data_IF_554675870562
#
_entry.id   IF_554675870562
#
_cell.length_a   1.000
_cell.length_b   1.000
_cell.length_c   1.000
_cell.angle_alpha   90.00
_cell.angle_beta   90.00
_cell.angle_gamma   90.00
#
_symmetry.space_group_name_H-M   'P 1'
#
loop_
_entity.id
_entity.type
_entity.pdbx_description
1 polymer ?
#
# COMPACT_ATOMS: atom_id res chain seq x y z
N UNK A 1 3.65 -2.77 17.15
CA UNK A 1 4.85 -2.49 16.43
C UNK A 1 4.32 -0.86 16.48
N UNK A 2 5.23 0.28 17.13
CA UNK A 2 5.06 1.35 17.23
C UNK A 2 5.24 2.32 16.07
N UNK A 3 6.02 1.79 14.73
CA UNK A 3 6.76 2.29 13.10
C UNK A 3 4.81 1.88 12.58
N UNK A 4 4.23 0.93 12.65
CA UNK A 4 3.13 0.64 11.84
C UNK A 4 2.29 1.92 12.09
N UNK A 5 2.05 2.42 13.77
CA UNK A 5 1.33 3.45 14.43
C UNK A 5 1.60 4.34 13.98
N UNK A 6 2.82 4.97 13.35
CA UNK A 6 3.40 6.46 13.42
C UNK A 6 3.14 6.44 11.45
N UNK A 7 2.92 4.64 10.90
CA UNK A 7 2.71 4.97 9.58
C UNK A 7 1.28 5.34 9.11
N UNK A 8 0.60 4.74 10.12
CA UNK A 8 -0.85 4.66 9.56
C UNK A 8 -1.17 6.17 10.34
N UNK A 9 -0.57 6.70 11.22
CA UNK A 9 -1.14 8.18 11.66
C UNK A 9 -0.80 8.80 10.20
N UNK A 10 0.13 9.14 10.12
CA UNK A 10 0.65 10.21 9.10
C UNK A 10 -0.06 9.89 7.78
N UNK A 11 -0.51 8.66 6.93
CA UNK A 11 -0.91 8.34 6.19
C UNK A 11 -2.15 8.63 6.33
N UNK A 12 -2.76 8.41 7.11
CA UNK A 12 -4.23 8.97 7.35
C UNK A 12 -4.33 10.55 7.67
N UNK A 13 -3.78 11.10 7.92
CA UNK A 13 -3.51 12.56 7.68
C UNK A 13 -3.69 13.17 6.50
N UNK A 14 -2.57 12.25 5.68
CA UNK A 14 -2.39 12.81 4.23
C UNK A 14 -3.29 12.63 3.65
N UNK A 15 -4.20 11.58 3.60
CA UNK A 15 -5.26 10.94 2.82
C UNK A 15 -6.25 12.24 3.05
N UNK A 16 -6.65 12.37 4.32
CA UNK A 16 -7.23 13.48 4.76
C UNK A 16 -7.31 14.94 3.90
N UNK A 17 -5.84 15.67 4.22
CA UNK A 17 -5.39 16.33 3.95
C UNK A 17 -6.06 16.88 1.74
N UNK A 18 -5.37 15.42 1.45
CA UNK A 18 -5.67 15.48 -0.01
C UNK A 18 -6.89 15.48 -0.18
N UNK A 19 -7.69 14.90 0.28
CA UNK A 19 -8.95 14.72 -0.02
C UNK A 19 -9.76 16.22 0.57
N UNK A 20 -9.37 17.24 1.09
CA UNK A 20 -9.77 18.43 1.41
C UNK A 20 -9.30 19.09 -0.11
N UNK A 21 -7.86 19.24 -0.29
CA UNK A 21 -7.42 19.57 -1.56
C UNK A 21 -7.99 19.57 -2.67
N UNK A 22 -8.22 18.44 -2.82
CA UNK A 22 -9.06 17.48 -3.90
C UNK A 22 -10.39 18.17 -4.34
N UNK A 23 -10.95 18.49 -2.87
CA UNK A 23 -12.30 18.32 -3.12
C UNK A 23 -12.74 20.10 -3.56
N UNK A 24 -11.95 21.03 -2.33
CA UNK A 24 -11.76 22.63 -2.48
C UNK A 24 -11.19 23.13 -3.85
N UNK A 25 -9.72 23.34 -3.38
CA UNK A 25 -8.99 23.83 -4.38
C UNK A 25 -9.01 23.48 -5.82
N UNK A 26 -9.16 21.70 -6.20
CA UNK A 26 -8.58 21.25 -7.20
C UNK A 26 -10.14 21.83 -8.05
N UNK A 27 -11.25 21.60 -7.48
CA UNK A 27 -12.50 21.82 -7.85
C UNK A 27 -12.95 23.09 -8.34
N UNK A 28 -12.22 24.08 -7.47
CA UNK A 28 -12.66 25.21 -7.77
C UNK A 28 -11.99 25.63 -9.15
N UNK A 29 -10.59 25.14 -9.02
CA UNK A 29 -9.49 25.52 -10.47
C UNK A 29 -10.46 24.75 -11.82
N UNK A 30 -10.90 23.64 -11.49
CA UNK A 30 -11.79 23.11 -12.75
C UNK A 30 -12.73 23.80 -13.06
N UNK A 31 -13.58 24.44 -12.11
CA UNK A 31 -15.08 25.02 -12.26
C UNK A 31 -14.47 26.52 -12.86
N UNK A 32 -12.98 27.05 -12.93
CA UNK A 32 -12.59 28.37 -13.48
C UNK A 32 -12.46 28.07 -15.08
N UNK A 33 -11.88 26.44 -15.14
CA UNK A 33 -11.20 26.18 -16.60
C UNK A 33 -12.28 25.64 -17.23
N UNK A 34 -13.46 24.92 -16.93
CA UNK A 34 -14.67 25.05 -17.53
C UNK A 34 -15.24 26.25 -17.58
N UNK A 35 -15.53 27.21 -17.23
CA UNK A 35 -16.11 28.91 -17.35
C UNK A 35 -15.24 28.89 -18.42
N UNK A 36 -14.05 29.04 -18.31
CA UNK A 36 -13.20 29.79 -19.52
C UNK A 36 -13.81 29.03 -20.56
N UNK A 37 -13.36 27.56 -20.49
CA UNK A 37 -14.15 26.70 -21.65
C UNK A 37 -14.98 27.36 -22.60
N UNK A 38 -15.99 27.19 -21.72
CA UNK A 38 -17.51 27.57 -22.24
C UNK A 38 -17.15 28.79 -22.73
N UNK A 39 -16.54 30.23 -22.67
CA UNK A 39 -16.74 31.05 -22.85
C UNK A 39 -16.07 31.39 -24.12
N UNK A 40 -14.96 30.63 -24.47
CA UNK A 40 -14.46 30.47 -25.68
C UNK A 40 -15.03 29.59 -26.37
N UNK A 41 -15.68 28.46 -26.66
CA UNK A 41 -16.53 27.86 -26.57
C UNK A 41 -17.68 28.38 -27.60
N UNK A 42 -18.56 29.32 -26.96
CA UNK A 42 -19.70 30.46 -27.17
C UNK A 42 -18.78 31.30 -28.52
N UNK A 43 -18.25 31.56 -28.08
CA UNK A 43 -17.11 33.18 -28.97
C UNK A 43 -16.62 32.29 -30.60
N UNK A 44 -16.20 30.97 -30.59
CA UNK A 44 -16.02 30.05 -31.39
C UNK A 44 -17.25 29.64 -32.05
N UNK A 45 -18.30 29.45 -31.50
CA UNK A 45 -19.70 29.33 -32.49
C UNK A 45 -20.35 30.86 -32.99
N UNK A 46 -20.00 32.17 -32.34
CA UNK A 46 -20.73 33.51 -32.82
C UNK A 46 -19.63 33.53 -33.81
N UNK A 47 -18.02 33.48 -33.76
CA UNK A 47 -17.83 34.01 -34.55
C UNK A 47 -17.59 32.90 -36.14
N UNK A 48 -18.36 31.80 -36.13
CA UNK A 48 -19.11 30.53 -37.36
C UNK A 48 -19.70 31.24 -37.82
N UNK A 49 -21.20 32.26 -37.10
CA UNK A 49 -22.08 32.62 -37.12
C UNK A 49 -22.08 34.14 -38.09
N UNK A 50 -20.54 34.52 -37.88
CA UNK A 50 -20.58 35.81 -38.93
C UNK A 50 -19.53 36.08 -38.92
N UNK A 51 -19.10 36.31 -40.51
CA UNK A 51 -19.41 35.73 -41.93
C UNK A 51 -18.79 34.89 -42.77
N UNK A 52 -19.65 34.42 -43.68
CA UNK A 52 -18.77 33.51 -44.76
C UNK A 52 -18.26 34.60 -45.53
N UNK A 53 -16.90 34.80 -45.50
CA UNK A 53 -15.46 34.97 -45.84
C UNK A 53 -14.59 35.60 -45.35
N UNK A 54 -13.76 34.02 -45.39
CA UNK A 54 -12.38 34.05 -45.61
C UNK A 54 -11.86 32.39 -44.98
N UNK A 55 -12.04 31.75 -45.69
CA UNK A 55 -11.64 30.14 -46.15
C UNK A 55 -10.80 30.15 -47.30
N UNK A 56 -9.33 29.81 -46.08
CA UNK A 56 -8.16 29.61 -46.92
C UNK A 56 -7.07 29.12 -45.94
N UNK A 57 -6.88 29.70 -44.80
CA UNK A 57 -5.73 30.30 -43.81
C UNK A 57 -5.81 29.09 -42.23
N UNK A 58 -7.09 28.42 -42.11
CA UNK A 58 -7.42 28.26 -40.80
C UNK A 58 -7.14 26.93 -40.80
N UNK A 59 -7.09 26.51 -41.83
CA UNK A 59 -6.99 24.69 -42.04
C UNK A 59 -5.38 23.94 -41.24
N UNK A 60 -4.75 24.81 -41.14
CA UNK A 60 -3.49 24.30 -41.08
C UNK A 60 -3.09 24.66 -39.48
N UNK A 61 -3.70 25.31 -39.10
CA UNK A 61 -3.32 25.78 -37.34
C UNK A 61 -4.57 24.86 -36.24
N UNK A 62 -5.77 24.25 -36.59
CA UNK A 62 -6.85 23.01 -36.21
C UNK A 62 -6.52 21.78 -36.06
N UNK A 63 -5.08 21.23 -36.80
CA UNK A 63 -4.57 20.15 -36.33
C UNK A 63 -3.76 19.58 -35.18
N UNK A 64 -3.40 20.57 -34.80
CA UNK A 64 -2.63 20.88 -33.01
C UNK A 64 -3.26 20.49 -32.30
N UNK A 65 -4.26 21.55 -32.37
CA UNK A 65 -5.12 21.30 -30.85
C UNK A 65 -6.39 20.37 -30.52
N UNK A 66 -6.34 19.19 -31.98
CA UNK A 66 -6.70 17.96 -31.71
C UNK A 66 -6.52 17.25 -30.80
N UNK A 67 -5.17 17.22 -30.15
CA UNK A 67 -4.27 16.39 -29.15
C UNK A 67 -5.38 17.07 -27.51
N UNK A 68 -5.70 18.37 -27.69
CA UNK A 68 -6.29 18.25 -25.94
C UNK A 68 -7.76 18.69 -26.15
N UNK A 69 -8.54 17.94 -27.08
CA UNK A 69 -10.16 17.96 -26.97
C UNK A 69 -10.68 16.75 -26.96
N UNK A 70 -9.73 15.76 -26.53
CA UNK A 70 -10.02 14.02 -26.19
C UNK A 70 -10.44 14.01 -24.78
N UNK A 71 -10.60 15.25 -23.92
CA UNK A 71 -10.95 14.83 -21.79
C UNK A 71 -11.71 16.23 -21.83
N UNK A 72 -12.67 16.93 -22.94
CA UNK A 72 -14.23 17.70 -22.35
C UNK A 72 -15.34 17.52 -22.63
N UNK A 73 -16.55 16.91 -22.10
CA UNK A 73 -17.70 17.16 -22.55
C UNK A 73 -18.27 18.53 -22.69
N UNK A 74 -18.52 18.34 -24.41
CA UNK A 74 -19.45 19.22 -24.70
C UNK A 74 -20.80 19.61 -24.16
N UNK A 75 -21.09 20.31 -23.81
CA UNK A 75 -22.49 20.74 -23.10
C UNK A 75 -23.50 21.43 -24.31
N UNK A 76 -23.74 20.24 -25.04
CA UNK A 76 -24.71 21.10 -26.40
C UNK A 76 -25.80 19.46 -26.86
N UNK A 77 -26.67 20.00 -26.60
CA UNK A 77 -27.66 18.72 -27.31
C UNK A 77 -27.60 18.47 -28.82
N UNK A 78 -26.85 17.99 -29.20
CA UNK A 78 -26.59 17.51 -30.87
C UNK A 78 -28.11 16.26 -30.66
N UNK A 79 -28.64 15.89 -31.79
CA UNK A 79 -29.59 14.54 -31.61
C UNK A 79 -28.12 13.23 -31.13
N UNK A 80 -28.16 12.69 -30.51
CA UNK A 80 -27.70 11.50 -29.84
C UNK A 80 -27.82 10.31 -30.95
N UNK A 81 -26.99 10.49 -31.69
CA UNK A 81 -25.81 9.28 -32.05
C UNK A 81 -25.35 8.48 -31.60
N UNK A 82 -25.94 7.23 -31.08
CA UNK A 82 -25.48 6.50 -30.13
C UNK A 82 -23.91 6.38 -30.53
N UNK A 83 -23.23 6.40 -28.79
CA UNK A 83 -21.72 6.86 -29.24
C UNK A 83 -20.90 5.35 -29.39
N UNK A 84 -20.32 5.27 -30.46
CA UNK A 84 -19.97 4.01 -31.12
C UNK A 84 -19.22 3.12 -29.75
N UNK A 85 -19.56 2.03 -29.17
CA UNK A 85 -19.52 1.66 -28.37
C UNK A 85 -17.72 1.45 -27.89
N UNK A 86 -17.85 1.78 -26.85
CA UNK A 86 -16.86 2.12 -26.05
C UNK A 86 -16.01 0.92 -25.86
N UNK A 87 -14.81 0.93 -26.00
CA UNK A 87 -13.86 -0.76 -25.38
C UNK A 87 -14.12 -1.20 -24.34
N UNK A 88 -14.43 -0.19 -23.16
CA UNK A 88 -15.11 -0.33 -21.88
C UNK A 88 -16.78 -0.77 -21.73
N UNK A 89 -17.44 -0.48 -22.35
CA UNK A 89 -18.82 -1.01 -22.74
C UNK A 89 -18.45 -2.45 -23.08
N UNK A 90 -17.74 -2.83 -24.57
CA UNK A 90 -17.64 -4.14 -24.70
C UNK A 90 -17.30 -4.75 -23.88
N UNK A 91 -16.00 -4.78 -22.93
CA UNK A 91 -15.49 -5.29 -21.69
C UNK A 91 -16.59 -5.58 -20.89
N UNK A 92 -17.55 -4.44 -20.56
CA UNK A 92 -18.66 -4.58 -19.07
C UNK A 92 -19.21 -5.34 -19.92
N UNK A 93 -19.96 -5.85 -21.35
CA UNK A 93 -21.20 -7.05 -21.99
C UNK A 93 -20.47 -7.95 -21.66
N UNK A 94 -19.31 -8.16 -22.13
CA UNK A 94 -18.66 -9.28 -21.61
C UNK A 94 -18.65 -9.83 -20.40
N UNK A 95 -18.14 -9.05 -19.27
CA UNK A 95 -18.19 -9.40 -17.94
C UNK A 95 -19.20 -9.60 -17.10
N UNK A 96 -20.33 -9.01 -17.91
CA UNK A 96 -21.82 -9.01 -17.40
C UNK A 96 -22.33 -10.82 -17.76
N UNK A 97 -21.85 -11.37 -18.87
CA UNK A 97 -22.16 -12.91 -19.26
C UNK A 97 -22.21 -13.87 -18.20
N UNK A 98 -22.97 -14.79 -17.68
CA UNK A 98 -23.29 -15.76 -16.91
C UNK A 98 -21.81 -16.36 -16.92
N UNK A 99 -21.68 -17.29 -17.90
CA UNK A 99 -20.13 -17.74 -17.90
C UNK A 99 -18.71 -17.30 -17.55
N UNK A 100 -18.93 -15.77 -18.27
CA UNK A 100 -17.59 -14.91 -17.70
C UNK A 100 -17.94 -14.56 -16.37
N UNK A 101 -19.19 -14.15 -15.46
CA UNK A 101 -19.41 -14.13 -13.87
C UNK A 101 -18.52 -15.46 -13.14
N UNK A 102 -19.01 -16.60 -13.62
CA UNK A 102 -18.89 -18.01 -12.96
C UNK A 102 -17.15 -18.10 -13.08
N UNK A 103 -16.56 -17.77 -14.20
CA UNK A 103 -15.05 -18.05 -14.43
C UNK A 103 -13.97 -17.20 -13.55
N UNK A 104 -14.45 -15.96 -13.59
CA UNK A 104 -13.82 -14.58 -12.81
C UNK A 104 -14.16 -14.88 -11.34
N UNK A 105 -15.14 -15.37 -10.81
CA UNK A 105 -15.38 -16.20 -9.56
C UNK A 105 -14.51 -17.65 -8.91
N UNK A 106 -14.49 -18.06 -10.04
CA UNK A 106 -13.22 -19.33 -9.78
C UNK A 106 -12.35 -18.88 -9.64
N UNK A 107 -11.63 -18.23 -10.67
CA UNK A 107 -10.33 -17.94 -10.25
C UNK A 107 -9.92 -17.15 -9.37
N UNK A 108 -10.38 -16.12 -8.55
CA UNK A 108 -10.75 -15.67 -7.18
C UNK A 108 -10.86 -16.44 -6.18
N UNK A 109 -11.47 -17.89 -5.99
CA UNK A 109 -11.43 -18.89 -5.23
C UNK A 109 -10.09 -19.55 -5.09
N UNK A 110 -9.93 -19.40 -6.39
CA UNK A 110 -8.25 -20.37 -6.76
C UNK A 110 -7.21 -19.44 -5.99
N UNK A 111 -7.24 -17.98 -6.43
CA UNK A 111 -6.20 -16.88 -5.71
C UNK A 111 -6.40 -16.89 -4.40
N UNK A 112 -7.23 -17.20 -3.85
CA UNK A 112 -7.58 -16.70 -2.63
C UNK A 112 -6.84 -18.24 -1.70
N UNK A 113 -7.11 -19.32 -2.63
CA UNK A 113 -6.60 -20.64 -1.99
C UNK A 113 -4.87 -20.26 -1.82
N UNK A 114 -4.51 -20.30 -2.78
CA UNK A 114 -3.20 -19.88 -3.46
C UNK A 114 -2.67 -18.92 -2.69
N UNK A 115 -2.81 -18.10 -2.13
CA UNK A 115 -2.44 -17.09 -1.34
C UNK A 115 -2.40 -17.42 -0.04
N UNK A 116 -3.72 -18.04 0.86
CA UNK A 116 -3.84 -18.33 1.90
C UNK A 116 -2.62 -19.74 2.05
N UNK A 117 -2.52 -20.55 1.35
CA UNK A 117 -1.63 -21.44 1.16
C UNK A 117 0.26 -21.04 1.36
N UNK A 118 0.81 -20.20 0.75
CA UNK A 118 1.60 -18.95 0.62
C UNK A 118 1.64 -18.85 1.76
N UNK A 119 0.96 -17.71 2.46
CA UNK A 119 0.89 -17.17 3.68
C UNK A 119 1.09 -18.18 5.06
N UNK A 120 0.77 -19.47 4.88
CA UNK A 120 1.03 -20.57 5.92
C UNK A 120 2.53 -20.82 5.68
N UNK A 121 3.05 -20.70 4.89
CA UNK A 121 4.82 -20.58 4.55
C UNK A 121 5.68 -19.92 4.56
N UNK A 122 5.17 -18.51 4.89
CA UNK A 122 6.26 -17.69 5.06
C UNK A 122 6.97 -17.36 6.50
N UNK A 123 8.51 -17.29 6.31
CA UNK A 123 9.26 -17.41 7.56
C UNK A 123 9.19 -16.32 8.22
N UNK A 124 8.79 -15.88 9.43
CA UNK A 124 8.74 -14.93 10.15
C UNK A 124 10.22 -14.68 10.68
N UNK A 125 11.20 -14.94 10.64
CA UNK A 125 12.23 -14.34 10.66
C UNK A 125 12.76 -13.45 10.32
N UNK A 126 13.26 -12.55 11.23
CA UNK A 126 13.78 -11.50 10.75
C UNK A 126 15.31 -11.39 10.30
N UNK A 127 15.93 -11.25 9.07
CA UNK A 127 17.05 -11.50 8.56
C UNK A 127 17.35 -9.82 8.41
N UNK A 128 18.89 -9.62 9.43
CA UNK A 128 19.24 -8.64 9.61
C UNK A 128 20.14 -8.21 8.54
N UNK A 129 20.02 -8.89 7.23
CA UNK A 129 21.04 -9.29 6.19
C UNK A 129 20.35 -8.06 4.95
N UNK A 130 19.23 -7.96 5.00
CA UNK A 130 18.13 -7.88 3.89
C UNK A 130 17.67 -5.85 4.67
N UNK A 131 18.63 -5.33 5.69
CA UNK A 131 18.64 -4.03 6.18
C UNK A 131 19.24 -3.59 5.75
N UNK A 132 20.79 -3.99 4.91
CA UNK A 132 22.26 -3.40 4.76
C UNK A 132 21.74 -3.53 3.18
N UNK A 133 22.74 -2.69 2.36
CA UNK A 133 22.81 -2.55 1.29
C UNK A 133 24.03 -3.40 0.52
N UNK A 134 22.88 -4.73 -0.23
CA UNK A 134 24.34 -5.93 -1.63
C UNK A 134 24.97 -5.26 -1.40
N UNK A 135 26.36 -5.78 -0.66
CA UNK A 135 27.74 -5.78 -0.80
C UNK A 135 28.64 -4.70 0.51
N UNK A 136 27.22 -4.08 1.04
CA UNK A 136 28.22 -3.51 2.37
C UNK A 136 28.87 -4.50 3.38
N UNK A 137 29.98 -4.22 3.57
CA UNK A 137 31.09 -4.38 4.64
C UNK A 137 30.07 -5.13 5.85
N UNK A 138 28.95 -4.47 6.60
CA UNK A 138 27.92 -4.89 7.18
C UNK A 138 27.37 -5.87 7.30
N UNK A 139 26.80 -6.18 5.97
CA UNK A 139 26.16 -7.77 5.88
C UNK A 139 26.95 -8.45 6.58
N UNK A 140 28.23 -8.78 6.29
CA UNK A 140 29.07 -9.75 6.82
C UNK A 140 29.30 -9.65 7.91
N UNK A 141 29.27 -8.44 8.81
CA UNK A 141 29.93 -8.52 10.09
C UNK A 141 28.61 -8.96 10.56
N UNK A 142 27.22 -8.48 10.06
CA UNK A 142 25.81 -8.77 10.53
C UNK A 142 25.75 -10.66 10.65
N UNK A 143 26.04 -10.85 9.04
CA UNK A 143 25.91 -12.74 9.55
C UNK A 143 27.02 -12.94 10.43
N UNK A 144 28.07 -12.84 10.80
CA UNK A 144 28.89 -13.62 11.77
C UNK A 144 28.44 -13.00 12.98
N UNK A 145 27.86 -11.89 13.46
CA UNK A 145 26.72 -11.57 14.79
C UNK A 145 26.09 -12.53 15.35
N UNK A 146 25.25 -12.64 13.89
CA UNK A 146 24.04 -13.46 13.93
C UNK A 146 24.21 -15.17 14.26
N UNK A 147 25.07 -15.43 13.75
CA UNK A 147 25.81 -16.89 13.49
C UNK A 147 26.44 -17.39 15.20
N UNK A 148 27.13 -16.08 15.59
CA UNK A 148 28.17 -16.45 16.63
C UNK A 148 27.60 -15.98 18.07
N UNK A 149 26.73 -14.63 18.19
CA UNK A 149 26.31 -13.89 19.46
C UNK A 149 25.08 -14.34 19.40
N UNK A 150 24.02 -14.11 18.46
CA UNK A 150 23.17 -14.50 18.62
C UNK A 150 22.28 -15.72 19.26
N UNK A 151 23.50 -16.95 18.78
CA UNK A 151 23.01 -18.11 19.28
C UNK A 151 23.54 -18.73 20.48
N UNK A 152 24.82 -17.82 21.22
CA UNK A 152 25.17 -17.75 22.38
C UNK A 152 25.29 -17.15 23.53
N UNK A 153 24.90 -15.63 23.31
CA UNK A 153 25.31 -14.20 24.36
C UNK A 153 23.92 -14.07 24.39
N UNK A 154 22.80 -14.43 24.34
CA UNK A 154 21.23 -13.63 25.34
C UNK A 154 21.92 -13.86 26.67
N UNK A 155 22.04 -13.25 27.76
CA UNK A 155 21.99 -13.48 29.36
C UNK A 155 20.76 -13.13 29.11
N UNK A 156 19.72 -14.13 29.76
CA UNK A 156 18.50 -13.21 29.92
C UNK A 156 18.45 -13.56 31.29
N UNK A 157 17.76 -11.99 31.67
CA UNK A 157 17.82 -11.72 33.48
C UNK A 157 16.24 -12.18 34.17
N UNK A 158 16.31 -12.45 34.61
CA UNK A 158 14.97 -12.88 35.27
C UNK A 158 14.63 -11.82 36.74
N UNK A 159 13.83 -11.14 36.75
CA UNK A 159 13.15 -10.11 37.46
C UNK A 159 12.13 -10.73 38.14
N UNK A 160 12.06 -11.07 39.46
CA UNK A 160 10.91 -11.34 40.31
C UNK A 160 10.28 -10.13 41.33
N UNK A 161 8.83 -10.16 40.77
CA UNK A 161 8.49 -8.56 41.25
C UNK A 161 7.10 -8.96 42.21
N UNK A 162 6.45 -8.79 43.19
CA UNK A 162 7.45 -8.25 44.32
C UNK A 162 9.09 -9.01 45.05
N UNK A 163 9.66 -8.71 45.47
CA UNK A 163 10.95 -9.40 45.89
C UNK A 163 10.54 -10.25 46.83
N UNK A 164 10.48 -11.30 46.51
CA UNK A 164 10.61 -12.31 47.37
C UNK A 164 11.04 -12.08 48.83
N UNK A 165 9.70 -12.74 49.77
CA UNK A 165 10.49 -13.08 51.15
C UNK A 165 11.83 -13.87 51.31
N UNK A 166 12.81 -13.99 51.49
CA UNK A 166 13.20 -15.70 51.25
C UNK A 166 13.56 -16.06 52.62
N UNK A 167 13.33 -14.90 53.85
CA UNK A 167 13.15 -15.71 55.38
C UNK A 167 12.28 -16.64 55.51
N UNK A 168 11.13 -16.60 54.58
CA UNK A 168 10.12 -17.65 54.44
C UNK A 168 10.61 -19.22 53.70
N UNK A 169 10.58 -20.20 54.24
CA UNK A 169 11.28 -21.54 54.03
C UNK A 169 10.10 -21.94 52.62
N UNK A 170 8.46 -21.59 52.60
CA UNK A 170 8.01 -22.25 51.42
C UNK A 170 8.40 -21.72 50.48
N UNK A 171 8.31 -20.24 50.36
CA UNK A 171 8.72 -18.85 49.59
C UNK A 171 10.59 -19.05 48.93
N UNK A 172 11.07 -19.63 49.19
CA UNK A 172 12.70 -20.03 49.22
C UNK A 172 12.45 -21.41 48.22
N UNK A 173 11.94 -22.15 48.62
CA UNK A 173 11.71 -24.00 48.21
C UNK A 173 11.13 -23.25 46.56
N UNK A 174 9.84 -22.61 46.65
CA UNK A 174 9.31 -21.87 45.01
C UNK A 174 10.54 -21.37 44.18
N UNK A 175 11.18 -20.47 45.07
CA UNK A 175 12.38 -19.83 44.06
C UNK A 175 13.61 -20.55 43.70
N UNK A 176 13.81 -21.91 44.15
CA UNK A 176 14.33 -22.63 43.87
C UNK A 176 14.46 -23.75 42.97
N UNK A 177 12.62 -24.24 43.02
CA UNK A 177 12.23 -24.66 41.95
C UNK A 177 12.10 -23.70 40.45
N UNK A 178 12.12 -22.62 40.60
CA UNK A 178 12.01 -21.79 39.54
C UNK A 178 13.32 -22.04 39.04
N UNK A 179 14.24 -21.84 40.14
CA UNK A 179 15.72 -21.97 39.03
C UNK A 179 16.11 -22.95 38.68
N UNK A 180 15.88 -24.22 39.26
CA UNK A 180 15.98 -25.94 39.02
C UNK A 180 15.16 -25.95 37.49
N UNK A 181 13.92 -25.70 37.51
CA UNK A 181 13.78 -25.23 36.12
C UNK A 181 13.90 -24.24 34.59
N UNK A 182 14.70 -23.59 35.22
CA UNK A 182 15.61 -22.46 34.60
C UNK A 182 16.29 -23.42 33.88
N UNK A 183 17.58 -24.11 34.88
CA UNK A 183 18.54 -24.58 34.44
C UNK A 183 18.13 -26.03 33.56
N UNK A 184 16.59 -26.70 34.09
CA UNK A 184 16.54 -27.75 32.85
C UNK A 184 15.96 -27.74 31.85
N UNK A 185 15.71 -26.03 31.02
CA UNK A 185 14.84 -25.93 30.06
C UNK A 185 15.54 -26.79 29.18
N UNK A 186 15.49 -27.47 28.41
CA UNK A 186 15.37 -28.03 27.17
C UNK A 186 16.08 -27.34 25.93
N UNK A 187 17.34 -28.35 25.54
CA UNK A 187 17.81 -27.20 24.34
C UNK A 187 18.25 -25.90 24.52
N UNK A 188 18.17 -25.19 25.64
CA UNK A 188 18.40 -23.74 25.95
C UNK A 188 18.96 -23.20 27.31
N UNK A 189 18.93 -24.27 28.54
CA UNK A 189 19.66 -24.09 29.83
C UNK A 189 20.91 -24.34 29.90
N UNK A 190 21.65 -24.07 30.49
CA UNK A 190 23.50 -23.64 30.92
C UNK A 190 23.19 -24.62 32.03
N UNK A 191 23.43 -25.76 32.23
CA UNK A 191 23.35 -26.22 33.34
C UNK A 191 24.72 -26.05 34.05
N UNK A 192 24.62 -26.94 35.35
CA UNK A 192 25.87 -26.31 36.50
C UNK A 192 27.52 -26.07 35.74
N UNK A 193 27.40 -27.43 34.83
CA UNK A 193 28.37 -27.28 33.74
C UNK A 193 29.22 -26.42 33.11
N UNK A 194 28.28 -25.34 33.03
CA UNK A 194 28.50 -23.96 32.28
C UNK A 194 28.54 -22.85 32.76
N UNK A 195 28.57 -22.60 34.08
CA UNK A 195 28.97 -21.52 34.67
C UNK A 195 30.49 -21.94 35.19
N UNK A 196 31.41 -21.17 34.43
CA UNK A 196 32.92 -21.21 34.70
C UNK A 196 32.89 -19.88 36.10
#
# INVERSE_FOLDING_TARGET
MPVVRLFCLFTSVALFVDYVYQMTFFTAVMSFIVRRQIKLDRKAVENKVAPEMAISSIDKKLNDAKSFSVMMPVFTPSPVKAPAKGRLEVFIEWLHTKTAKSLVIAIFIVHIGISSFLASKVSTDFDMENLYLEGSPLTLISRRMQDFVLREAFVVNFAVQPMPDLQNATVREKFEEMVDRLEHIPKYGAGPDSTI
#
